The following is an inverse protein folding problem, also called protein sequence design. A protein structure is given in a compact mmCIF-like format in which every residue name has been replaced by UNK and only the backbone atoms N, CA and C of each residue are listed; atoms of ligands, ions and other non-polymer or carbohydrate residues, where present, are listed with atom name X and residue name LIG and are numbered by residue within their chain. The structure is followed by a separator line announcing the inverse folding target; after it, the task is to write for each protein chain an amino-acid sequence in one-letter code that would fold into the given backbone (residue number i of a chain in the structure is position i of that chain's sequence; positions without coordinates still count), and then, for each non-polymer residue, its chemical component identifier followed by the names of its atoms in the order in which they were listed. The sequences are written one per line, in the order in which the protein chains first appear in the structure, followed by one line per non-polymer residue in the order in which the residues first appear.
data_IF_813946491683
#
_entry.id   IF_813946491683
#
_cell.length_a   1.000
_cell.length_b   1.000
_cell.length_c   1.000
_cell.angle_alpha   90.00
_cell.angle_beta   90.00
_cell.angle_gamma   90.00
#
_symmetry.space_group_name_H-M   'P 1'
#
loop_
_entity.id
_entity.type
_entity.pdbx_description
1 polymer ?
#
# COMPACT_ATOMS: atom_id res chain seq x y z
N UNK A 1 -60.09 9.49 -6.53
CA UNK A 1 -59.14 10.51 -7.36
C UNK A 1 -57.91 10.20 -6.31
N UNK A 2 -56.90 9.18 -7.03
CA UNK A 2 -55.63 8.63 -6.03
C UNK A 2 -54.82 8.90 -6.87
N UNK A 3 -53.71 9.64 -6.51
CA UNK A 3 -53.19 10.09 -7.14
C UNK A 3 -51.39 8.97 -6.80
N UNK A 4 -51.28 8.24 -7.11
CA UNK A 4 -49.76 7.43 -7.27
C UNK A 4 -49.15 7.72 -7.07
N UNK A 5 -47.90 8.37 -6.61
CA UNK A 5 -47.29 9.30 -6.71
C UNK A 5 -45.99 7.84 -6.64
N UNK A 6 -45.46 7.76 -7.82
CA UNK A 6 -44.30 6.97 -8.65
C UNK A 6 -43.18 7.41 -8.16
N UNK A 7 -42.67 7.19 -6.93
CA UNK A 7 -41.03 7.73 -6.74
C UNK A 7 -40.21 6.78 -7.37
N UNK A 8 -39.86 7.58 -8.69
CA UNK A 8 -38.15 7.36 -9.65
C UNK A 8 -36.98 6.69 -8.52
N UNK A 9 -36.87 5.68 -7.97
CA UNK A 9 -35.79 5.62 -7.53
C UNK A 9 -34.73 5.10 -9.12
N UNK A 10 -33.84 6.51 -8.56
CA UNK A 10 -32.67 6.67 -9.35
C UNK A 10 -31.65 6.12 -8.79
N UNK A 11 -31.50 4.72 -9.30
CA UNK A 11 -30.25 4.21 -8.87
C UNK A 11 -28.89 4.88 -9.22
N UNK A 12 -28.32 5.67 -8.66
CA UNK A 12 -27.13 6.21 -8.93
C UNK A 12 -26.07 5.18 -8.51
N UNK A 13 -25.38 4.67 -9.54
CA UNK A 13 -24.62 3.87 -10.36
C UNK A 13 -22.97 4.49 -9.38
N UNK A 14 -22.97 3.65 -8.09
CA UNK A 14 -21.98 3.82 -7.47
C UNK A 14 -20.79 3.70 -8.62
N UNK A 15 -19.88 5.20 -9.06
CA UNK A 15 -18.85 4.61 -9.68
C UNK A 15 -17.60 3.70 -9.11
N UNK A 16 -17.63 2.27 -9.59
CA UNK A 16 -17.00 1.39 -9.34
C UNK A 16 -15.40 1.84 -9.45
N UNK A 17 -14.83 1.02 -8.19
CA UNK A 17 -13.33 1.82 -7.78
C UNK A 17 -12.51 1.51 -8.98
N UNK A 18 -11.67 2.75 -9.19
CA UNK A 18 -10.30 3.24 -10.30
C UNK A 18 -9.57 2.71 -10.21
N UNK A 19 -8.25 2.82 -10.37
CA UNK A 19 -7.13 2.66 -10.54
C UNK A 19 -6.35 4.30 -10.10
N UNK A 20 -6.26 4.29 -8.84
CA UNK A 20 -5.53 6.04 -8.80
C UNK A 20 -3.88 6.13 -8.76
N UNK A 21 -3.48 4.91 -8.23
CA UNK A 21 -1.98 5.20 -8.58
C UNK A 21 -1.56 3.60 -8.99
N UNK A 22 -0.55 3.56 -9.73
CA UNK A 22 -0.19 2.33 -10.28
C UNK A 22 1.50 2.21 -10.25
N UNK A 23 2.05 1.69 -9.28
CA UNK A 23 3.56 1.24 -9.21
C UNK A 23 3.60 0.09 -9.66
N UNK A 24 3.29 -0.65 -10.41
CA UNK A 24 3.41 -1.97 -11.55
C UNK A 24 3.13 -2.82 -10.45
N UNK A 25 2.28 -3.60 -10.69
CA UNK A 25 2.08 -5.00 -9.82
C UNK A 25 3.50 -6.52 -10.34
N UNK A 26 3.99 -5.91 -10.81
CA UNK A 26 4.84 -7.28 -11.39
C UNK A 26 6.45 -6.70 -10.52
N UNK A 27 6.37 -7.89 -9.78
CA UNK A 27 8.13 -7.70 -8.91
C UNK A 27 8.81 -8.09 -10.22
N UNK A 28 9.96 -6.99 -9.68
CA UNK A 28 10.98 -7.23 -10.88
C UNK A 28 12.18 -8.30 -10.30
N UNK A 29 12.17 -8.71 -8.91
CA UNK A 29 12.58 -10.05 -8.71
C UNK A 29 14.48 -9.24 -8.28
N UNK A 30 14.43 -7.65 -8.09
CA UNK A 30 15.70 -7.29 -7.94
C UNK A 30 15.94 -6.85 -6.29
N UNK A 31 14.85 -6.86 -5.32
CA UNK A 31 14.68 -6.78 -3.86
C UNK A 31 13.76 -6.94 -3.49
N UNK A 32 13.42 -6.51 -1.73
CA UNK A 32 12.31 -6.74 -1.44
C UNK A 32 12.39 -6.19 0.14
N UNK A 33 11.56 -5.83 1.11
CA UNK A 33 11.67 -5.13 2.19
C UNK A 33 10.30 -5.96 3.44
N UNK A 34 10.98 -6.22 4.46
CA UNK A 34 10.27 -6.87 5.41
C UNK A 34 9.38 -5.81 5.96
N UNK A 35 7.76 -6.28 5.23
CA UNK A 35 6.88 -5.99 5.88
C UNK A 35 5.74 -6.35 6.95
N UNK A 36 6.55 -7.28 7.58
CA UNK A 36 5.81 -8.00 8.92
C UNK A 36 6.80 -9.05 9.46
N UNK A 37 6.79 -9.16 10.79
CA UNK A 37 7.15 -10.11 11.92
C UNK A 37 7.02 -11.48 11.59
N UNK A 38 7.12 -12.62 11.92
CA UNK A 38 8.06 -12.66 13.36
C UNK A 38 8.88 -12.11 13.69
N UNK A 39 10.13 -11.92 12.28
CA UNK A 39 11.20 -11.59 12.88
C UNK A 39 11.81 -10.29 12.54
N UNK A 40 10.60 -9.34 12.25
CA UNK A 40 11.52 -8.01 11.80
C UNK A 40 9.27 -7.29 12.52
N UNK A 41 9.03 -7.67 14.02
CA UNK A 41 7.25 -7.16 14.19
C UNK A 41 7.16 -5.99 14.21
N UNK A 42 8.56 -4.76 14.72
CA UNK A 42 8.39 -3.31 14.61
C UNK A 42 8.47 -2.96 13.06
N UNK A 43 9.31 -3.45 12.37
CA UNK A 43 9.29 -2.77 11.07
C UNK A 43 8.16 -2.58 10.19
N UNK A 44 8.48 -0.88 9.42
CA UNK A 44 7.52 -0.72 8.46
C UNK A 44 8.48 -0.16 7.26
N UNK A 45 7.40 -0.26 6.38
CA UNK A 45 8.31 -0.31 5.02
C UNK A 45 7.14 1.03 4.48
N UNK A 46 7.35 1.47 3.78
CA UNK A 46 6.88 2.71 3.32
C UNK A 46 7.13 3.36 2.19
N UNK A 47 6.14 3.50 0.75
CA UNK A 47 6.75 3.96 -0.54
C UNK A 47 5.80 5.27 -0.62
N UNK A 48 5.80 5.99 -1.68
CA UNK A 48 4.95 7.14 -2.01
C UNK A 48 4.38 7.07 -2.91
N UNK A 49 3.01 8.10 -2.87
CA UNK A 49 1.76 8.54 -3.60
C UNK A 49 1.95 9.62 -3.79
N UNK A 50 1.51 10.14 -4.66
CA UNK A 50 0.79 11.67 -4.96
C UNK A 50 -0.37 11.70 -4.93
N UNK A 51 -1.24 12.48 -4.03
CA UNK A 51 -2.83 12.56 -4.56
C UNK A 51 -3.04 14.31 -5.48
N UNK A 52 -3.21 14.01 -6.50
CA UNK A 52 -3.48 15.40 -7.49
C UNK A 52 -3.94 16.75 -6.64
N UNK A 53 -3.09 17.77 -7.04
CA UNK A 53 -4.35 19.02 -6.87
C UNK A 53 -5.46 19.37 -7.24
N UNK A 54 -6.60 19.78 -6.26
CA UNK A 54 -8.06 19.61 -6.53
C UNK A 54 -8.43 18.40 -6.42
N UNK A 55 -8.11 17.55 -6.23
CA UNK A 55 -8.50 15.97 -6.13
C UNK A 55 -8.64 15.40 -4.78
N UNK A 56 -9.67 15.18 -3.89
CA UNK A 56 -9.82 13.82 -3.18
C UNK A 56 -9.93 12.86 -2.84
N UNK A 57 -8.87 11.97 -3.01
CA UNK A 57 -9.42 10.71 -3.13
C UNK A 57 -9.63 9.98 -1.79
N UNK A 58 -10.53 8.84 -2.37
CA UNK A 58 -11.47 7.67 -0.93
C UNK A 58 -10.70 6.42 -1.71
N UNK A 59 -9.38 5.66 -0.89
CA UNK A 59 -8.84 4.86 -1.27
C UNK A 59 -9.81 3.26 -0.45
N UNK A 60 -10.16 2.43 -1.35
CA UNK A 60 -11.04 1.57 -0.74
C UNK A 60 -10.76 0.21 -1.28
N UNK A 61 -9.32 0.16 -1.47
CA UNK A 61 -8.42 -1.05 -2.25
C UNK A 61 -6.35 -0.39 -1.87
N UNK A 62 -6.12 -1.58 -1.37
CA UNK A 62 -4.60 -1.49 -1.67
C UNK A 62 -4.07 -2.93 -1.84
N UNK A 63 -3.33 -3.16 -2.96
CA UNK A 63 -2.61 -4.23 -3.90
C UNK A 63 -1.43 -4.33 -4.06
N UNK A 64 -0.78 -5.35 -3.60
CA UNK A 64 0.68 -4.98 -3.14
C UNK A 64 1.52 -6.68 -3.66
N UNK A 65 2.78 -6.82 -4.12
CA UNK A 65 3.13 -8.04 -4.14
C UNK A 65 4.35 -8.20 -3.19
N UNK A 66 3.87 -9.57 -2.48
CA UNK A 66 5.06 -10.00 -1.16
C UNK A 66 5.60 -11.37 -1.52
N UNK A 67 6.78 -11.52 -1.48
CA UNK A 67 7.54 -12.92 -1.35
C UNK A 67 7.78 -13.35 0.35
N UNK A 68 7.52 -14.54 0.94
CA UNK A 68 7.42 -15.30 1.94
C UNK A 68 8.07 -16.51 2.19
N UNK A 69 8.44 -16.34 3.39
CA UNK A 69 9.52 -16.97 3.46
C UNK A 69 8.59 -18.59 4.15
N UNK A 70 9.04 -19.78 3.44
CA UNK A 70 8.10 -21.11 3.90
C UNK A 70 7.51 -21.31 5.09
N UNK A 71 8.19 -20.79 6.23
CA UNK A 71 7.87 -20.60 7.79
C UNK A 71 7.04 -19.33 7.92
N UNK A 72 7.06 -19.02 6.79
CA UNK A 72 5.74 -17.23 7.38
C UNK A 72 4.20 -17.97 7.32
N UNK A 73 3.70 -17.57 8.65
CA UNK A 73 1.99 -17.42 8.34
C UNK A 73 1.58 -16.17 8.41
N UNK A 74 0.43 -16.37 7.87
CA UNK A 74 -0.25 -15.15 6.92
C UNK A 74 -0.55 -14.33 7.69
N UNK A 75 -1.41 -14.57 8.41
CA UNK A 75 -2.37 -13.98 10.06
C UNK A 75 -4.22 -13.53 8.84
N UNK A 76 -4.19 -13.54 7.95
CA UNK A 76 -5.35 -13.36 7.04
C UNK A 76 -5.95 -11.84 6.71
N UNK A 77 -4.87 -10.77 7.57
CA UNK A 77 -5.47 -10.08 7.79
C UNK A 77 -3.67 -8.70 7.18
N UNK A 78 -4.13 -7.73 7.11
CA UNK A 78 -3.51 -6.66 6.42
C UNK A 78 -4.24 -5.40 7.16
N UNK A 79 -3.05 -4.89 7.80
CA UNK A 79 -2.45 -2.94 8.68
C UNK A 79 -2.33 -1.91 6.94
N UNK A 80 -3.27 -1.32 6.62
CA UNK A 80 -2.52 -0.51 5.62
C UNK A 80 -2.42 1.12 6.09
N UNK A 81 -1.07 1.60 6.16
CA UNK A 81 -0.84 2.65 7.14
C UNK A 81 -0.16 3.55 5.95
N UNK A 82 -1.07 5.12 5.88
CA UNK A 82 -0.73 5.80 5.11
C UNK A 82 -0.14 7.41 6.53
N UNK A 83 0.99 7.65 6.32
CA UNK A 83 2.22 8.73 6.55
C UNK A 83 1.99 10.30 5.95
N UNK A 84 1.95 11.45 6.28
CA UNK A 84 2.23 12.44 5.88
C UNK A 84 3.27 12.28 5.24
N UNK A 85 3.78 13.43 4.03
CA UNK A 85 5.52 13.66 3.59
C UNK A 85 5.64 14.88 4.32
N UNK A 86 6.99 14.58 4.92
CA UNK A 86 7.33 15.66 5.57
C UNK A 86 9.25 16.07 5.20
N UNK A 87 9.31 16.55 4.18
CA UNK A 87 10.59 17.00 3.41
C UNK A 87 10.95 15.75 2.36
N UNK A 88 10.11 14.85 1.98
CA UNK A 88 10.40 13.65 1.21
C UNK A 88 10.68 12.45 2.04
N UNK A 89 10.15 12.43 2.96
CA UNK A 89 9.92 11.20 4.17
C UNK A 89 8.67 10.82 4.92
N UNK A 90 8.50 9.83 5.69
CA UNK A 90 7.15 9.61 5.75
C UNK A 90 7.70 10.20 7.48
N UNK A 91 6.62 11.08 8.02
CA UNK A 91 6.57 11.08 9.40
C UNK A 91 5.39 10.75 10.25
N UNK A 92 4.30 11.35 9.84
CA UNK A 92 2.90 11.07 11.58
C UNK A 92 2.21 9.99 10.57
N UNK A 93 1.55 8.82 11.04
CA UNK A 93 0.36 8.71 10.69
C UNK A 93 -0.73 9.25 10.16
N UNK A 94 -1.34 9.13 9.28
CA UNK A 94 -2.39 10.32 8.63
C UNK A 94 -3.34 9.22 8.70
N UNK A 95 -3.38 7.92 8.25
CA UNK A 95 -4.84 7.41 7.94
C UNK A 95 -4.18 5.83 8.13
N UNK A 96 -4.95 4.92 8.26
CA UNK A 96 -4.92 3.07 8.63
C UNK A 96 -6.34 2.60 8.03
N UNK A 97 -6.01 1.55 8.11
CA UNK A 97 -6.99 0.75 7.60
C UNK A 97 -6.54 -0.89 7.70
N UNK A 98 -7.31 -1.67 8.46
CA UNK A 98 -6.89 -3.08 8.84
C UNK A 98 -8.24 -3.92 8.26
N UNK A 99 -8.57 -4.60 7.35
CA UNK A 99 -8.96 -5.70 6.62
C UNK A 99 -8.75 -7.05 6.18
N UNK A 100 -9.23 -8.11 6.25
CA UNK A 100 -8.97 -9.27 5.42
C UNK A 100 -8.70 -8.79 4.05
N UNK A 101 -7.59 -9.83 4.07
CA UNK A 101 -7.13 -9.79 2.37
C UNK A 101 -7.23 -11.27 1.41
N UNK A 102 -7.25 -10.86 0.50
CA UNK A 102 -6.70 -12.13 -0.37
C UNK A 102 -5.65 -12.04 -1.09
N UNK A 103 -5.08 -13.33 -1.55
CA UNK A 103 -3.88 -13.42 -1.95
C UNK A 103 -3.75 -14.59 -2.62
N UNK A 104 -3.01 -14.32 -4.30
CA UNK A 104 -3.21 -15.16 -5.59
C UNK A 104 -1.59 -15.22 -5.82
N UNK A 105 -1.05 -16.32 -6.21
CA UNK A 105 -0.05 -16.77 -6.44
C UNK A 105 0.54 -16.65 -7.74
N UNK A 106 1.69 -15.59 -7.81
CA UNK A 106 2.09 -14.97 -8.89
C UNK A 106 4.16 -15.66 -9.50
N UNK A 107 4.17 -16.08 -8.22
CA UNK A 107 5.95 -16.88 -8.97
C UNK A 107 6.34 -17.30 -7.63
N UNK A 108 7.46 -17.75 -8.25
CA UNK A 108 8.68 -18.48 -6.96
C UNK A 108 10.03 -17.36 -7.45
N UNK A 109 10.16 -16.73 -6.32
CA UNK A 109 11.79 -15.68 -6.27
C UNK A 109 12.30 -16.38 -5.23
N UNK A 110 13.77 -16.24 -5.39
CA UNK A 110 14.82 -16.90 -4.47
C UNK A 110 14.16 -18.29 -3.64
N UNK A 111 13.42 -18.95 -4.15
CA UNK A 111 12.64 -20.03 -3.63
C UNK A 111 11.42 -19.58 -2.40
N UNK A 112 11.09 -18.48 -2.18
CA UNK A 112 9.92 -18.07 -1.67
C UNK A 112 8.81 -18.06 -2.42
N UNK A 113 7.64 -18.24 -2.43
CA UNK A 113 6.18 -17.93 -2.66
C UNK A 113 5.37 -16.48 -2.72
N UNK A 114 5.61 -15.95 -3.85
CA UNK A 114 5.39 -14.77 -4.27
C UNK A 114 3.69 -14.59 -4.54
N UNK A 115 3.20 -13.62 -3.74
CA UNK A 115 1.94 -13.40 -4.18
C UNK A 115 1.61 -11.81 -4.25
N UNK A 116 0.17 -11.78 -4.75
CA UNK A 116 -0.06 -10.99 -5.15
C UNK A 116 -1.69 -10.50 -4.14
N UNK A 117 -1.22 -9.57 -3.22
CA UNK A 117 -1.91 -9.85 -1.93
C UNK A 117 -2.98 -8.29 -2.14
N UNK A 118 -4.46 -8.47 -1.96
CA UNK A 118 -5.87 -7.86 -2.54
C UNK A 118 -6.46 -7.28 -0.96
N UNK A 119 -6.17 -6.50 -0.66
CA UNK A 119 -7.28 -5.20 0.57
C UNK A 119 -8.08 -4.95 0.25
N UNK A 120 -9.12 -5.33 0.37
CA UNK A 120 -10.67 -4.61 0.43
C UNK A 120 -11.10 -3.56 1.32
N UNK A 121 -12.67 -2.75 1.05
CA UNK A 121 -12.82 -1.87 2.25
C UNK A 121 -12.41 -1.39 3.29
N UNK A 122 -11.37 -0.68 2.60
CA UNK A 122 -10.59 0.36 3.16
C UNK A 122 -11.36 1.73 3.21
N UNK A 123 -11.31 2.28 4.02
CA UNK A 123 -12.32 3.89 3.79
C UNK A 123 -11.31 5.18 4.60
N UNK A 124 -10.51 5.08 3.83
CA UNK A 124 -9.56 6.18 3.63
C UNK A 124 -9.22 6.98 2.89
N UNK A 125 -9.71 8.71 3.67
CA UNK A 125 -10.08 9.79 2.59
C UNK A 125 -8.91 10.57 2.51
N UNK A 126 -7.82 11.27 1.37
CA UNK A 126 -7.09 11.63 1.42
C UNK A 126 -6.93 13.27 0.90
N UNK A 127 -6.87 14.49 1.26
CA UNK A 127 -6.91 15.66 0.66
C UNK A 127 -5.73 15.98 -0.47
N UNK A 128 -5.59 16.54 -0.98
CA UNK A 128 -4.73 16.66 -2.19
C UNK A 128 -3.07 16.58 -1.44
N UNK A 129 -2.10 16.08 -1.61
CA UNK A 129 -0.59 15.64 -0.97
C UNK A 129 -0.04 14.99 -1.43
N UNK A 130 1.32 14.63 -0.81
CA UNK A 130 2.17 13.90 -1.36
C UNK A 130 2.18 12.92 -0.13
N UNK A 131 2.03 11.39 0.17
CA UNK A 131 1.97 10.62 0.67
C UNK A 131 2.80 9.67 0.85
N UNK A 132 2.85 8.20 1.68
CA UNK A 132 3.57 7.43 2.16
C UNK A 132 2.28 5.91 2.29
N UNK A 133 2.45 5.29 1.83
CA UNK A 133 1.77 3.99 2.02
C UNK A 133 2.24 2.79 2.11
N UNK A 134 2.17 1.85 3.00
CA UNK A 134 2.82 0.55 3.44
C UNK A 134 1.75 -0.36 3.86
N UNK A 135 2.06 -1.91 3.76
CA UNK A 135 1.62 -2.97 4.11
C UNK A 135 1.73 -3.22 5.61
N UNK A 136 1.82 -3.82 6.61
CA UNK A 136 1.75 -4.61 7.92
C UNK A 136 0.98 -5.69 8.07
N UNK A 137 1.27 -6.58 8.89
CA UNK A 137 0.83 -8.09 8.98
C UNK A 137 0.38 -7.85 10.52
N UNK A 138 -0.31 -7.51 10.78
CA UNK A 138 -0.33 -7.49 12.74
C UNK A 138 -0.68 -8.95 13.24
N UNK A 139 -1.41 -9.71 12.65
CA UNK A 139 -1.56 -10.95 13.11
C UNK A 139 -0.53 -12.09 12.23
N UNK A 140 -0.04 -11.97 11.41
CA UNK A 140 1.53 -13.04 11.54
C UNK A 140 2.33 -13.33 12.03
N UNK A 141 2.39 -14.76 11.84
CA UNK A 141 3.46 -15.69 12.93
C UNK A 141 4.42 -16.45 12.15
N UNK A 142 5.04 -17.66 12.61
CA UNK A 142 5.77 -18.77 12.17
C UNK A 142 7.28 -18.04 12.66
N UNK A 143 8.03 -18.42 11.77
CA UNK A 143 9.51 -18.09 11.84
C UNK A 143 10.17 -17.10 10.57
N UNK A 144 9.24 -17.21 9.70
CA UNK A 144 9.41 -16.51 8.27
C UNK A 144 9.13 -15.04 8.04
N UNK A 145 9.40 -14.67 6.71
CA UNK A 145 9.11 -13.37 6.96
C UNK A 145 8.49 -13.07 5.68
N UNK A 146 7.61 -12.00 5.37
CA UNK A 146 7.16 -11.37 4.26
C UNK A 146 7.39 -10.30 4.33
N UNK A 147 8.35 -10.00 2.53
CA UNK A 147 9.36 -9.45 2.04
C UNK A 147 8.28 -8.70 0.56
N UNK A 148 7.71 -7.62 0.88
CA UNK A 148 7.23 -6.71 0.06
C UNK A 148 8.18 -6.35 -1.03
N UNK A 149 8.12 -7.07 -2.10
CA UNK A 149 8.74 -6.46 -3.40
C UNK A 149 8.85 -5.63 -4.32
N UNK A 150 10.37 -5.27 -4.71
CA UNK A 150 10.35 -3.96 -5.23
C UNK A 150 9.57 -4.55 -6.64
N UNK A 151 9.70 -3.37 -7.66
CA UNK A 151 8.32 -3.37 -8.97
C UNK A 151 9.55 -2.28 -9.91
N UNK A 152 9.93 -2.37 -11.78
CA UNK A 152 10.45 -1.64 -11.97
C UNK A 152 9.57 -0.80 -12.27
N UNK A 153 8.32 -0.78 -12.24
CA UNK A 153 6.92 0.24 -11.91
C UNK A 153 7.55 1.78 -11.30
N UNK A 154 6.80 2.62 -11.71
CA UNK A 154 6.79 4.12 -10.78
C UNK A 154 6.85 4.65 -11.89
N UNK A 155 6.05 6.07 -11.90
CA UNK A 155 6.05 7.41 -12.54
C UNK A 155 7.60 7.81 -11.75
N UNK A 156 8.92 7.30 -12.38
CA UNK A 156 9.59 8.36 -11.85
C UNK A 156 9.93 9.99 -11.77
N UNK A 157 8.43 10.40 -11.60
CA UNK A 157 8.28 11.61 -11.53
C UNK A 157 8.30 12.45 -10.38
N UNK A 158 8.37 13.14 -9.73
CA UNK A 158 9.84 14.03 -9.57
C UNK A 158 11.54 12.49 -9.56
N UNK A 159 12.07 12.69 -10.01
CA UNK A 159 13.09 11.85 -10.08
C UNK A 159 13.89 11.57 -9.15
N UNK A 160 13.53 11.32 -7.55
CA UNK A 160 13.95 11.22 -6.35
C UNK A 160 12.65 10.64 -5.05
N UNK A 161 11.38 10.06 -5.99
CA UNK A 161 10.93 9.07 -4.68
C UNK A 161 11.45 7.53 -4.53
N UNK A 162 11.56 7.68 -3.20
CA UNK A 162 12.56 6.52 -3.28
C UNK A 162 11.55 5.91 -1.92
N UNK A 163 11.24 4.82 -1.47
CA UNK A 163 11.03 3.72 -0.37
C UNK A 163 11.94 4.31 0.86
N UNK A 164 11.22 4.13 1.63
CA UNK A 164 11.49 3.97 3.43
C UNK A 164 11.51 3.03 4.45
N UNK A 165 12.42 2.69 5.54
CA UNK A 165 12.22 1.94 6.20
C UNK A 165 12.47 2.25 7.73
N UNK A 166 11.66 1.88 8.78
CA UNK A 166 11.70 1.98 10.14
C UNK A 166 11.97 0.65 10.45
N UNK A 167 13.11 0.61 11.69
CA UNK A 167 13.09 -1.01 12.21
C UNK A 167 12.29 -1.04 13.48
N UNK A 168 12.27 0.25 14.05
CA UNK A 168 11.79 0.88 15.18
C UNK A 168 10.45 1.74 15.31
N UNK A 169 9.30 1.24 14.23
CA UNK A 169 7.87 1.68 14.45
C UNK A 169 7.35 1.45 15.84
N UNK A 170 7.00 2.14 16.39
CA UNK A 170 6.21 2.01 17.71
C UNK A 170 5.06 3.40 17.77
N UNK A 171 3.62 3.29 18.39
CA UNK A 171 2.98 4.36 18.59
C UNK A 171 2.91 5.39 17.17
N UNK A 172 2.87 4.95 15.78
CA UNK A 172 3.09 6.01 14.83
C UNK A 172 3.97 6.95 14.94
N UNK A 173 5.14 6.91 15.38
CA UNK A 173 6.90 7.05 14.79
C UNK A 173 7.66 6.00 14.71
N UNK A 174 8.61 6.26 13.92
CA UNK A 174 9.21 5.31 13.47
C UNK A 174 10.27 6.33 13.27
N UNK A 175 11.54 5.77 13.24
CA UNK A 175 13.27 6.08 12.76
C UNK A 175 13.63 6.42 11.37
N UNK A 176 12.84 6.53 10.26
CA UNK A 176 13.08 6.08 8.97
C UNK A 176 14.40 6.38 8.60
N UNK A 177 14.89 5.48 7.76
CA UNK A 177 15.93 5.20 7.29
C UNK A 177 15.61 5.00 5.41
N UNK A 178 16.54 5.95 4.61
CA UNK A 178 15.79 5.91 3.24
C UNK A 178 16.53 4.77 2.57
N UNK A 179 15.36 3.73 1.85
CA UNK A 179 16.21 2.75 0.98
C UNK A 179 16.96 3.42 -0.23
N UNK A 180 18.14 3.98 0.35
CA UNK A 180 19.17 4.38 -0.90
C UNK A 180 19.76 3.21 -1.53
N UNK A 181 19.35 3.24 -3.05
CA UNK A 181 19.84 2.86 -3.96
C UNK A 181 21.66 2.60 -3.76
N UNK A 182 21.76 2.72 -3.39
CA UNK A 182 23.53 2.16 -2.69
C UNK A 182 23.15 0.98 -2.40
N UNK A 183 22.54 0.30 -1.96
CA UNK A 183 22.10 -1.37 -2.27
C UNK A 183 22.20 -2.11 -3.54
N UNK A 184 23.05 -3.04 -3.71
CA UNK A 184 23.93 -3.82 -4.81
C UNK A 184 23.78 -3.66 -6.26
N UNK A 185 22.67 -2.14 -7.04
CA UNK A 185 22.68 -2.25 -8.07
C UNK A 185 22.02 -0.85 -8.39
N UNK A 186 22.81 0.10 -7.48
CA UNK A 186 22.61 1.67 -7.54
C UNK A 186 21.11 2.23 -8.42
N UNK A 187 20.22 1.85 -7.64
CA UNK A 187 19.13 2.30 -8.76
C UNK A 187 17.83 2.93 -7.34
N UNK A 188 17.01 3.57 -7.60
CA UNK A 188 16.02 3.80 -7.06
C UNK A 188 15.33 2.86 -6.99
N UNK A 189 14.30 2.39 -5.54
CA UNK A 189 13.34 1.65 -5.27
C UNK A 189 12.26 1.62 -5.33
N UNK A 190 10.95 0.96 -5.91
CA UNK A 190 10.31 1.26 -6.18
C UNK A 190 9.17 0.09 -5.42
N UNK A 191 8.46 0.08 -4.70
CA UNK A 191 7.53 -1.47 -4.47
C UNK A 191 6.69 -1.53 -5.33
N UNK A 192 5.91 -2.93 -5.38
CA UNK A 192 5.13 -3.22 -6.44
C UNK A 192 3.99 -3.00 -5.77
N UNK A 193 2.73 -2.28 -5.90
CA UNK A 193 1.14 -2.04 -5.50
C UNK A 193 0.94 -1.44 -6.56
N UNK A 194 -0.91 -1.32 -6.07
CA UNK A 194 -1.77 0.02 -6.54
C UNK A 194 -2.41 0.36 -5.69
N UNK A 195 -3.12 1.52 -5.83
CA UNK A 195 -3.80 2.19 -5.07
C UNK A 195 -5.24 1.72 -6.00
N UNK A 196 -6.26 1.43 -5.10
CA UNK A 196 -7.62 1.83 -5.93
C UNK A 196 -8.63 2.33 -5.17
N UNK A 197 -9.88 2.62 -5.98
CA UNK A 197 -10.36 3.57 -5.25
C UNK A 197 -11.08 4.85 -6.01
N UNK A 198 -11.31 6.22 -4.87
CA UNK A 198 -12.92 6.69 -6.03
C UNK A 198 -11.82 7.74 -5.53
N UNK A 199 -11.92 9.14 -6.79
CA UNK A 199 -11.99 10.62 -6.96
C UNK A 199 -13.06 11.49 -6.29
N UNK A 200 -12.75 12.07 -5.28
CA UNK A 200 -14.41 12.57 -4.74
C UNK A 200 -13.84 14.07 -5.15
N UNK A 201 -15.11 14.72 -6.12
CA UNK A 201 -15.55 15.94 -6.12
C UNK A 201 -15.86 16.82 -5.57
N UNK A 202 -15.17 18.24 -4.84
CA UNK A 202 -15.50 19.33 -4.04
C UNK A 202 -17.22 19.42 -3.51
N UNK A 203 -17.74 19.04 -2.44
CA UNK A 203 -19.26 18.78 -2.73
C UNK A 203 -19.79 17.83 -1.61
N UNK A 204 -19.01 16.28 -1.98
CA UNK A 204 -19.39 15.32 -1.06
C UNK A 204 -18.51 15.24 0.02
#
# INVERSE_FOLDING_TARGET
MTLALIAALVGLSQAGDVVLWDNDLQANGVSGMAVSGPRFPTTRVADDFIVPDGQRWHIKRFTYVAANEPTWKDGGISEICVWSDSGGRPEKTVAEGISPHSRSFQAVIDGMDCYIYTVKGLDIVLPPGRYWIGPHHPEASGEGTSWWMTSGGGKREPANLQGWVSHDYQDGKGNWTPLDGNGWDGGYWHQAFQIGGRVLRGGE
#
